data_IF_380182860956
#
_entry.id   IF_380182860956
#
_cell.length_a   1.000
_cell.length_b   1.000
_cell.length_c   1.000
_cell.angle_alpha   90.00
_cell.angle_beta   90.00
_cell.angle_gamma   90.00
#
_symmetry.space_group_name_H-M   'P 1'
#
loop_
_entity.id
_entity.type
_entity.pdbx_description
1 polymer ?
#
# COMPACT_ATOMS: atom_id res chain seq x y z
N UNK A 1 23.60 -16.28 -30.47
CA UNK A 1 23.25 -17.33 -29.24
C UNK A 1 22.86 -15.96 -28.37
N UNK A 2 21.59 -16.52 -28.24
CA UNK A 2 20.61 -15.79 -26.92
C UNK A 2 21.07 -15.67 -25.74
N UNK A 3 21.54 -14.50 -25.06
CA UNK A 3 22.16 -14.02 -24.00
C UNK A 3 21.53 -14.92 -22.65
N UNK A 4 22.19 -15.91 -21.74
CA UNK A 4 20.61 -16.35 -20.82
C UNK A 4 21.04 -15.50 -19.63
N UNK A 5 19.68 -15.03 -19.43
CA UNK A 5 19.39 -14.01 -18.22
C UNK A 5 19.63 -14.29 -17.05
N UNK A 6 19.79 -13.64 -15.89
CA UNK A 6 20.46 -14.28 -14.96
C UNK A 6 19.14 -13.28 -13.71
N UNK A 7 18.80 -13.77 -12.65
CA UNK A 7 17.97 -12.91 -11.85
C UNK A 7 18.56 -13.54 -10.55
N UNK A 8 17.85 -12.52 -9.39
CA UNK A 8 17.81 -12.70 -7.99
C UNK A 8 16.27 -12.91 -7.42
N UNK A 9 15.59 -13.29 -5.93
CA UNK A 9 14.44 -13.77 -6.04
C UNK A 9 14.81 -13.11 -4.32
N UNK A 10 14.32 -12.04 -4.04
CA UNK A 10 14.34 -11.38 -2.55
C UNK A 10 12.86 -11.14 -2.19
N UNK A 11 12.48 -12.70 -0.78
CA UNK A 11 11.49 -12.46 -0.37
C UNK A 11 11.33 -13.32 1.20
N UNK A 12 10.98 -12.85 2.46
CA UNK A 12 11.83 -13.08 3.25
C UNK A 12 10.32 -14.62 3.97
N UNK A 13 9.50 -14.63 3.32
CA UNK A 13 8.54 -15.89 3.45
C UNK A 13 9.15 -17.09 2.67
N UNK A 14 9.54 -17.95 3.17
CA UNK A 14 10.45 -19.30 2.43
C UNK A 14 9.33 -20.21 1.48
N UNK A 15 7.97 -19.92 1.72
CA UNK A 15 6.90 -20.74 0.82
C UNK A 15 6.38 -19.78 -0.53
N UNK A 16 6.48 -18.45 -0.31
CA UNK A 16 6.14 -17.29 -1.46
C UNK A 16 7.38 -17.62 -1.97
N UNK A 17 8.72 -17.52 -1.97
CA UNK A 17 9.87 -17.14 -2.34
C UNK A 17 9.94 -19.19 -3.35
N UNK A 18 9.73 -20.12 -2.77
CA UNK A 18 9.32 -21.53 -3.72
C UNK A 18 8.60 -21.08 -4.70
N UNK A 19 7.72 -20.62 -4.39
CA UNK A 19 6.52 -20.37 -5.28
C UNK A 19 6.73 -19.35 -6.22
N UNK A 20 7.16 -18.72 -6.21
CA UNK A 20 7.82 -17.45 -6.72
C UNK A 20 8.68 -18.13 -7.90
N UNK A 21 9.93 -18.73 -7.62
CA UNK A 21 11.07 -19.79 -8.24
C UNK A 21 10.36 -20.85 -8.89
N UNK A 22 9.48 -22.07 -8.48
CA UNK A 22 8.34 -22.77 -9.35
C UNK A 22 7.87 -21.98 -10.79
N UNK A 23 7.19 -20.83 -10.26
CA UNK A 23 6.64 -20.23 -11.45
C UNK A 23 7.50 -19.43 -12.47
N UNK A 24 8.42 -18.98 -11.97
CA UNK A 24 9.28 -18.37 -12.87
C UNK A 24 10.28 -19.78 -13.68
N UNK A 25 10.56 -20.54 -12.96
CA UNK A 25 11.41 -21.99 -13.89
C UNK A 25 10.21 -22.33 -14.78
N UNK A 26 8.98 -22.41 -14.59
CA UNK A 26 8.10 -22.76 -15.48
C UNK A 26 7.96 -21.76 -16.70
N UNK A 27 7.58 -20.74 -16.40
CA UNK A 27 7.01 -19.71 -17.31
C UNK A 27 8.03 -19.31 -18.40
N UNK A 28 9.58 -19.50 -17.58
CA UNK A 28 10.73 -18.69 -18.58
C UNK A 28 12.50 -20.33 -18.27
N UNK A 29 12.05 -21.21 -18.69
CA UNK A 29 12.81 -21.89 -18.43
C UNK A 29 14.78 -21.89 -18.70
N UNK A 30 14.63 -20.96 -19.28
CA UNK A 30 16.41 -20.33 -19.76
C UNK A 30 16.32 -19.31 -18.48
N UNK A 31 15.96 -18.51 -17.89
CA UNK A 31 16.37 -17.99 -16.82
C UNK A 31 17.10 -18.54 -15.44
N UNK A 32 18.34 -18.04 -15.38
CA UNK A 32 18.97 -18.28 -14.17
C UNK A 32 18.85 -17.85 -12.76
N UNK A 33 18.33 -18.31 -11.71
CA UNK A 33 18.11 -17.81 -10.41
C UNK A 33 19.68 -17.63 -9.88
N UNK A 34 20.37 -16.31 -9.63
CA UNK A 34 21.72 -16.68 -9.27
C UNK A 34 21.51 -16.86 -7.58
N UNK A 35 20.69 -16.04 -7.01
CA UNK A 35 20.94 -16.19 -5.50
C UNK A 35 19.10 -15.61 -5.05
N UNK A 36 18.94 -16.40 -4.11
CA UNK A 36 17.16 -16.50 -3.64
C UNK A 36 17.87 -15.85 -2.34
N UNK A 37 17.07 -14.99 -1.50
CA UNK A 37 17.57 -13.82 -0.92
C UNK A 37 16.56 -13.88 0.63
N UNK A 38 16.46 -13.67 1.81
CA UNK A 38 15.28 -13.91 2.36
C UNK A 38 15.63 -12.08 3.00
N UNK A 39 16.31 -11.68 3.28
CA UNK A 39 16.42 -9.97 3.25
C UNK A 39 16.50 -9.07 2.43
N UNK A 40 16.33 -7.54 3.13
CA UNK A 40 17.35 -6.85 1.97
C UNK A 40 18.66 -6.62 1.98
N UNK A 41 18.95 -7.05 3.02
CA UNK A 41 20.77 -6.62 3.15
C UNK A 41 21.37 -8.04 1.92
N UNK A 42 21.09 -9.25 2.09
CA UNK A 42 21.44 -10.08 1.34
C UNK A 42 21.00 -10.21 -0.27
N UNK A 43 20.14 -9.32 -0.18
CA UNK A 43 19.27 -9.08 -2.02
C UNK A 43 20.43 -7.99 -2.04
N UNK A 44 20.70 -6.96 -1.48
CA UNK A 44 21.55 -5.94 -1.96
C UNK A 44 23.35 -6.66 -2.35
N UNK A 45 23.51 -7.26 -1.16
CA UNK A 45 25.28 -8.05 -1.62
C UNK A 45 24.79 -9.23 -2.60
N UNK A 46 23.66 -9.83 -2.57
CA UNK A 46 23.59 -10.18 -4.31
C UNK A 46 23.92 -9.84 -5.56
N UNK A 47 23.00 -8.42 -5.12
CA UNK A 47 22.66 -7.06 -6.35
C UNK A 47 24.29 -6.95 -7.24
N UNK A 48 24.97 -6.68 -6.05
CA UNK A 48 26.53 -6.27 -6.08
C UNK A 48 27.47 -7.55 -6.42
N UNK A 49 27.68 -8.53 -6.34
CA UNK A 49 28.20 -9.95 -6.59
C UNK A 49 28.12 -10.33 -8.11
N UNK A 50 26.76 -10.18 -8.17
CA UNK A 50 26.28 -11.10 -9.60
C UNK A 50 26.13 -10.14 -10.48
N UNK A 51 25.57 -8.68 -9.90
CA UNK A 51 25.25 -7.74 -11.31
C UNK A 51 23.95 -8.62 -12.51
N UNK A 52 22.87 -9.38 -11.23
CA UNK A 52 22.10 -9.94 -12.47
C UNK A 52 21.48 -9.30 -13.47
N UNK A 53 20.41 -9.93 -14.42
CA UNK A 53 19.90 -9.05 -15.23
C UNK A 53 18.22 -8.38 -14.96
N UNK A 54 18.44 -8.48 -13.63
CA UNK A 54 16.33 -8.86 -13.34
C UNK A 54 16.62 -9.15 -11.52
N UNK A 55 15.65 -8.34 -10.87
CA UNK A 55 15.59 -8.76 -9.34
C UNK A 55 14.24 -8.73 -9.12
N UNK A 56 13.64 -9.50 -8.78
CA UNK A 56 12.46 -10.02 -8.56
C UNK A 56 12.70 -9.54 -6.73
N UNK A 57 11.90 -8.89 -6.34
CA UNK A 57 11.86 -8.13 -4.60
C UNK A 57 10.64 -7.54 -4.31
N UNK A 58 10.46 -8.40 -2.92
CA UNK A 58 9.12 -7.87 -2.42
C UNK A 58 9.59 -6.77 -1.29
N UNK A 59 8.52 -6.31 -1.93
CA UNK A 59 8.72 -4.65 -0.78
C UNK A 59 8.79 -4.65 0.53
N UNK A 60 7.94 -5.78 0.90
CA UNK A 60 8.25 -6.01 2.94
C UNK A 60 9.21 -7.33 2.99
N UNK A 61 10.55 -6.68 3.24
CA UNK A 61 11.52 -7.52 4.14
C UNK A 61 11.92 -6.85 5.18
N UNK A 62 12.37 -8.17 6.05
CA UNK A 62 13.36 -7.41 7.50
C UNK A 62 14.83 -6.58 7.15
N UNK A 63 15.03 -5.52 7.88
CA UNK A 63 16.00 -4.89 7.76
C UNK A 63 15.58 -3.39 6.63
N UNK A 64 16.32 -4.01 5.39
CA UNK A 64 15.73 -3.07 4.12
C UNK A 64 14.66 -3.53 3.32
N UNK A 65 13.60 -2.96 2.82
CA UNK A 65 12.81 -2.99 2.13
C UNK A 65 13.37 -2.69 0.79
N UNK A 66 12.04 -3.54 0.45
CA UNK A 66 12.19 -3.77 -1.71
C UNK A 66 12.64 -2.24 -2.21
N UNK A 67 11.99 -1.28 -1.78
CA UNK A 67 12.50 0.19 -2.12
C UNK A 67 13.39 0.70 -2.24
N UNK A 68 14.45 0.55 -0.88
CA UNK A 68 15.77 0.64 -0.59
C UNK A 68 16.63 0.11 -0.84
N UNK A 69 16.58 -1.00 -1.12
CA UNK A 69 17.15 -2.35 -1.81
C UNK A 69 17.10 -1.97 -3.65
N UNK A 70 15.93 -1.26 -4.21
CA UNK A 70 16.15 -0.82 -5.43
C UNK A 70 16.53 0.55 -5.56
N UNK A 71 16.78 1.28 -4.48
CA UNK A 71 17.53 3.04 -4.60
C UNK A 71 18.81 2.22 -4.48
N UNK A 72 19.38 1.33 -3.96
CA UNK A 72 20.35 1.20 -3.56
C UNK A 72 21.46 0.30 -5.32
N UNK A 73 20.44 -0.38 -5.32
CA UNK A 73 20.42 -1.22 -6.88
C UNK A 73 20.85 -0.23 -7.89
N UNK A 74 20.23 1.01 -7.74
CA UNK A 74 21.01 2.22 -8.86
C UNK A 74 22.21 2.42 -8.95
N UNK A 75 22.79 2.20 -7.74
CA UNK A 75 24.36 2.58 -7.96
C UNK A 75 25.15 1.30 -8.14
N UNK A 76 24.85 0.46 -7.50
CA UNK A 76 25.55 -1.08 -7.15
C UNK A 76 25.50 -1.85 -8.70
N UNK A 77 23.92 -1.84 -9.28
CA UNK A 77 24.02 -2.77 -10.86
C UNK A 77 22.78 -1.70 -11.04
N UNK A 78 23.32 -0.87 -11.72
CA UNK A 78 22.18 0.06 -12.55
C UNK A 78 22.05 -0.56 -13.82
N UNK A 79 21.73 -1.38 -14.44
CA UNK A 79 21.32 -2.56 -15.19
C UNK A 79 20.29 -3.22 -15.09
N UNK A 80 20.08 -3.49 -13.94
CA UNK A 80 19.47 -4.89 -13.25
C UNK A 80 18.12 -4.25 -13.42
N UNK A 81 17.57 -4.78 -14.27
CA UNK A 81 15.65 -4.51 -14.45
C UNK A 81 15.13 -5.29 -12.89
N UNK A 82 14.75 -4.43 -12.15
CA UNK A 82 13.59 -4.44 -10.51
C UNK A 82 12.43 -4.92 -11.47
N UNK A 83 11.95 -5.79 -10.71
CA UNK A 83 10.41 -6.30 -10.80
C UNK A 83 9.77 -6.61 -9.05
N UNK A 84 8.76 -5.41 -8.42
CA UNK A 84 8.04 -6.06 -7.23
C UNK A 84 7.44 -6.71 -7.31
N UNK A 85 7.26 -7.90 -6.06
CA UNK A 85 6.33 -9.16 -5.86
C UNK A 85 6.10 -8.74 -4.73
N UNK A 86 4.36 -8.07 -4.45
CA UNK A 86 4.01 -7.59 -3.23
C UNK A 86 2.57 -7.78 -2.63
N UNK A 87 2.15 -8.19 -1.39
CA UNK A 87 0.67 -8.42 -1.32
C UNK A 87 0.47 -7.04 -1.64
N UNK A 88 0.54 -5.63 -1.70
CA UNK A 88 -0.21 -4.88 -1.58
C UNK A 88 0.09 -3.92 -2.55
N UNK A 89 -1.27 -3.60 -3.11
CA UNK A 89 -1.43 -2.45 -4.37
C UNK A 89 -1.07 -1.43 -4.59
N UNK A 90 -0.86 -0.68 -2.75
CA UNK A 90 -1.08 0.72 -2.90
C UNK A 90 0.57 1.40 -3.64
N UNK A 91 1.70 0.00 -3.64
CA UNK A 91 2.83 0.62 -3.41
C UNK A 91 3.40 0.61 -5.35
N UNK A 92 2.48 0.07 -6.37
CA UNK A 92 2.53 0.26 -7.50
C UNK A 92 2.69 1.66 -7.98
N UNK A 93 2.50 2.90 -7.51
CA UNK A 93 2.77 3.98 -8.05
C UNK A 93 4.51 4.34 -7.63
N UNK A 94 4.64 3.94 -6.52
CA UNK A 94 5.90 4.63 -5.69
C UNK A 94 7.10 3.57 -6.52
N UNK A 95 6.59 2.26 -6.75
CA UNK A 95 7.49 1.08 -7.35
C UNK A 95 7.77 2.25 -8.92
N UNK A 96 6.95 2.23 -9.56
CA UNK A 96 7.54 2.75 -11.29
C UNK A 96 8.46 4.23 -10.57
N UNK A 97 7.84 4.76 -9.79
CA UNK A 97 8.13 6.42 -9.30
C UNK A 97 9.81 5.83 -9.17
N UNK A 98 10.55 5.07 -9.23
CA UNK A 98 11.68 4.32 -8.34
C UNK A 98 12.09 3.88 -9.56
N UNK A 99 11.54 3.87 -11.23
CA UNK A 99 12.49 3.17 -12.29
C UNK A 99 11.98 1.68 -12.45
N UNK A 100 10.82 0.98 -11.36
CA UNK A 100 10.91 -0.68 -11.99
C UNK A 100 10.25 -0.69 -13.14
N UNK A 101 10.58 -1.78 -13.83
CA UNK A 101 10.18 -1.97 -14.70
C UNK A 101 8.56 -3.09 -14.68
N UNK A 102 8.31 -3.74 -13.77
CA UNK A 102 6.94 -4.44 -13.28
C UNK A 102 6.62 -4.47 -11.89
N UNK A 103 5.26 -4.99 -11.89
CA UNK A 103 5.08 -5.30 -10.17
C UNK A 103 4.45 -6.37 -10.39
N UNK A 104 4.33 -7.13 -9.45
CA UNK A 104 3.07 -8.52 -9.50
C UNK A 104 2.38 -8.46 -7.39
N UNK A 105 1.47 -8.69 -7.88
CA UNK A 105 0.22 -9.05 -6.88
C UNK A 105 0.99 -10.24 -6.13
N UNK A 106 0.57 -10.65 -4.91
CA UNK A 106 1.10 -11.69 -4.28
C UNK A 106 -0.66 -12.15 -4.20
N UNK A 107 -1.42 -13.71 -4.32
CA UNK A 107 -0.66 -14.25 -5.16
C UNK A 107 -0.22 -14.49 -6.46
N UNK A 108 0.78 -14.82 -6.57
CA UNK A 108 1.38 -13.78 -7.93
C UNK A 108 0.66 -14.81 -9.15
N UNK A 109 -0.04 -14.38 -9.88
CA UNK A 109 -1.05 -14.79 -10.77
C UNK A 109 -0.11 -15.49 -12.18
N UNK A 110 -0.17 -17.13 -12.91
CA UNK A 110 0.55 -17.12 -13.81
C UNK A 110 0.31 -16.53 -15.06
N UNK A 111 -0.57 -15.45 -15.24
CA UNK A 111 -0.92 -15.15 -16.78
C UNK A 111 -0.10 -13.97 -16.27
N UNK A 112 -0.27 -12.98 -15.50
CA UNK A 112 0.13 -11.68 -14.92
C UNK A 112 1.86 -11.69 -14.72
N UNK A 113 2.63 -13.01 -14.52
CA UNK A 113 4.04 -13.41 -14.57
C UNK A 113 4.57 -13.38 -15.95
N UNK A 114 3.63 -14.14 -17.00
CA UNK A 114 3.91 -14.45 -18.06
C UNK A 114 4.08 -12.92 -19.07
N UNK A 115 2.97 -12.02 -19.25
CA UNK A 115 3.29 -10.76 -19.10
C UNK A 115 4.28 -10.20 -19.02
N UNK A 116 4.65 -10.48 -17.32
CA UNK A 116 6.23 -9.24 -17.36
C UNK A 116 7.05 -9.97 -17.81
N UNK A 117 7.27 -11.43 -17.91
CA UNK A 117 8.54 -11.80 -18.13
C UNK A 117 8.23 -11.70 -20.02
N UNK A 118 7.32 -11.53 -20.77
CA UNK A 118 6.89 -10.87 -22.39
C UNK A 118 7.82 -9.55 -22.70
N UNK A 119 7.30 -8.51 -21.24
CA UNK A 119 8.46 -7.21 -20.64
C UNK A 119 9.61 -7.25 -21.00
N UNK A 120 10.27 -8.11 -19.95
CA UNK A 120 11.44 -8.17 -19.69
C UNK A 120 12.13 -8.94 -21.14
N UNK A 121 11.61 -9.72 -21.89
CA UNK A 121 11.93 -10.50 -22.89
C UNK A 121 12.25 -9.46 -24.17
N UNK A 122 11.55 -8.48 -24.17
CA UNK A 122 10.92 -7.44 -25.52
C UNK A 122 12.14 -6.71 -25.66
N UNK A 123 13.39 -6.31 -24.89
CA UNK A 123 14.33 -5.30 -24.92
C UNK A 123 13.86 -3.78 -25.08
N UNK A 124 12.54 -3.74 -25.94
CA UNK A 124 11.93 -2.10 -25.67
C UNK A 124 11.88 -1.59 -24.53
N UNK A 125 11.91 -0.06 -24.48
CA UNK A 125 11.76 1.15 -23.56
C UNK A 125 10.66 0.69 -22.38
N UNK A 126 10.54 0.47 -21.15
CA UNK A 126 9.31 1.02 -20.12
C UNK A 126 8.33 1.21 -20.87
N UNK A 127 6.77 0.81 -20.57
CA UNK A 127 5.97 1.57 -21.38
C UNK A 127 5.88 2.56 -20.61
N UNK A 128 5.54 4.02 -21.46
CA UNK A 128 5.34 5.08 -20.83
C UNK A 128 4.59 5.00 -19.51
N UNK A 129 4.22 5.40 -17.99
CA UNK A 129 4.09 5.25 -16.92
C UNK A 129 2.59 5.44 -17.04
N UNK A 130 1.89 6.22 -18.04
CA UNK A 130 0.92 6.69 -18.81
C UNK A 130 0.37 5.58 -19.71
N UNK A 131 0.87 5.07 -20.26
CA UNK A 131 0.84 3.72 -20.93
C UNK A 131 0.60 2.70 -20.04
N UNK A 132 1.01 2.43 -19.43
CA UNK A 132 1.17 1.27 -18.21
C UNK A 132 -0.33 1.48 -17.11
N UNK A 133 -0.49 2.66 -16.95
CA UNK A 133 -1.66 3.06 -16.10
C UNK A 133 -2.79 2.70 -16.25
N UNK A 134 -2.94 3.30 -17.95
CA UNK A 134 -4.04 3.16 -19.06
C UNK A 134 -4.18 1.70 -18.93
N UNK A 135 -3.07 0.83 -19.49
CA UNK A 135 -3.23 -0.67 -19.98
C UNK A 135 -3.98 -1.48 -18.15
N UNK A 136 -3.27 -0.92 -16.94
CA UNK A 136 -3.80 -1.32 -15.81
C UNK A 136 -5.73 -0.78 -15.38
N UNK A 137 -5.40 0.61 -16.22
CA UNK A 137 -6.97 0.56 -15.86
C UNK A 137 -8.17 0.23 -17.06
N UNK A 138 -7.71 -0.52 -18.01
CA UNK A 138 -8.13 -1.39 -18.90
C UNK A 138 -8.19 -3.22 -18.68
N UNK A 139 -6.93 -3.20 -17.46
CA UNK A 139 -7.24 -4.72 -17.41
C UNK A 139 -8.03 -4.94 -15.36
N UNK A 140 -8.53 -3.46 -14.89
CA UNK A 140 -9.04 -3.21 -14.03
C UNK A 140 -10.09 -3.07 -13.97
N UNK A 141 -11.11 -2.75 -15.06
CA UNK A 141 -11.72 -3.35 -15.61
C UNK A 141 -12.85 -3.96 -15.25
N UNK A 142 -12.59 -3.85 -13.67
CA UNK A 142 -13.75 -4.33 -13.01
C UNK A 142 -13.76 -3.62 -11.67
N UNK A 143 -14.08 -2.35 -11.26
CA UNK A 143 -14.05 -1.05 -11.66
C UNK A 143 -13.23 -0.05 -10.82
N UNK A 144 -12.20 0.08 -12.04
CA UNK A 144 -11.69 1.52 -11.06
C UNK A 144 -12.07 2.64 -11.94
N UNK A 145 -12.20 3.57 -10.19
CA UNK A 145 -12.75 4.67 -10.43
C UNK A 145 -11.71 5.78 -9.68
N UNK A 146 -10.83 6.14 -10.57
CA UNK A 146 -10.26 7.60 -10.94
C UNK A 146 -11.37 8.20 -12.01
N UNK A 147 -12.24 8.37 -11.53
CA UNK A 147 -13.51 9.27 -12.47
C UNK A 147 -13.83 10.00 -10.52
N UNK A 148 -13.60 10.28 -10.17
CA UNK A 148 -13.72 11.12 -8.62
C UNK A 148 -13.37 9.55 -7.73
N UNK A 149 -12.76 9.51 -6.50
CA UNK A 149 -12.91 8.65 -5.30
C UNK A 149 -15.04 8.53 -5.18
N UNK A 150 -15.29 7.69 -5.75
CA UNK A 150 -16.73 7.52 -5.12
C UNK A 150 -16.83 7.73 -3.75
N UNK A 151 -17.29 8.61 -3.02
CA UNK A 151 -17.53 8.76 -1.24
C UNK A 151 -18.02 7.53 -0.64
N UNK A 152 -17.31 6.77 -0.05
CA UNK A 152 -17.48 5.60 0.79
C UNK A 152 -18.78 5.52 1.20
N UNK A 153 -19.72 4.69 0.67
CA UNK A 153 -20.82 5.14 1.39
C UNK A 153 -21.17 3.84 2.68
N UNK A 154 -20.29 2.43 2.58
CA UNK A 154 -20.07 1.93 3.44
C UNK A 154 -18.70 0.86 3.60
N UNK A 155 -18.36 0.65 4.77
CA UNK A 155 -17.15 0.38 5.53
C UNK A 155 -17.41 -1.29 5.69
N UNK A 156 -16.81 -1.95 5.68
CA UNK A 156 -16.94 -3.56 6.34
C UNK A 156 -15.93 -3.16 7.57
N UNK A 157 -16.03 -3.62 8.60
CA UNK A 157 -15.31 -3.54 10.07
C UNK A 157 -15.53 -4.97 10.67
N UNK A 158 -14.32 -5.51 11.00
CA UNK A 158 -14.22 -6.88 12.44
C UNK A 158 -14.56 -6.37 13.47
N UNK A 159 -15.38 -7.23 13.53
CA UNK A 159 -16.17 -6.96 15.60
C UNK A 159 -15.70 -8.44 16.04
N UNK A 160 -15.05 -8.97 16.32
CA UNK A 160 -14.61 -9.96 16.99
C UNK A 160 -15.01 -11.04 15.88
N UNK A 161 -15.75 -12.51 16.02
CA UNK A 161 -15.60 -13.08 14.67
C UNK A 161 -16.46 -12.84 13.32
N UNK A 162 -17.70 -11.56 13.68
CA UNK A 162 -18.27 -11.44 12.82
C UNK A 162 -18.06 -9.91 11.88
N UNK A 163 -17.91 -10.26 10.58
CA UNK A 163 -17.84 -9.22 9.37
C UNK A 163 -19.34 -7.53 9.65
N UNK A 164 -18.96 -6.59 10.09
CA UNK A 164 -20.54 -5.85 9.54
C UNK A 164 -20.41 -4.70 8.50
N UNK A 165 -21.55 -4.48 8.43
CA UNK A 165 -21.67 -3.59 7.33
C UNK A 165 -21.56 -2.48 8.13
N UNK A 166 -20.95 -0.95 7.98
CA UNK A 166 -20.97 0.23 8.71
C UNK A 166 -21.39 1.34 7.20
N UNK A 167 -22.24 1.70 7.49
CA UNK A 167 -22.55 3.20 6.54
C UNK A 167 -21.96 4.01 7.07
N UNK A 168 -21.29 4.77 6.05
CA UNK A 168 -20.20 6.34 6.71
C UNK A 168 -21.15 7.33 7.32
N UNK A 169 -22.43 7.60 6.90
CA UNK A 169 -23.06 8.22 7.44
C UNK A 169 -23.20 8.35 9.22
N UNK A 170 -23.24 6.74 9.66
CA UNK A 170 -23.23 6.30 11.03
C UNK A 170 -21.85 6.48 11.84
N UNK A 171 -20.95 6.83 11.49
CA UNK A 171 -19.71 7.07 11.35
C UNK A 171 -19.29 8.25 12.61
N UNK A 172 -19.35 8.24 13.39
CA UNK A 172 -19.05 9.45 14.58
C UNK A 172 -17.45 9.67 14.64
N UNK A 173 -16.29 9.08 14.33
CA UNK A 173 -15.09 8.78 14.18
C UNK A 173 -14.30 7.51 14.21
N UNK A 174 -13.32 8.34 13.39
CA UNK A 174 -12.15 7.06 13.23
C UNK A 174 -10.73 7.52 14.22
N UNK A 175 -10.42 6.20 15.03
CA UNK A 175 -8.84 6.41 15.67
C UNK A 175 -8.27 4.89 15.19
N UNK A 176 -7.09 5.41 15.44
CA UNK A 176 -5.40 4.48 14.92
C UNK A 176 -5.25 4.51 16.09
N UNK A 177 -5.18 2.88 15.95
CA UNK A 177 -4.15 2.74 17.49
C UNK A 177 -3.36 1.66 17.49
N UNK A 178 -2.68 1.36 17.59
CA UNK A 178 -0.85 0.78 16.98
C UNK A 178 -1.26 0.13 15.97
N UNK A 179 -2.05 -0.51 15.69
CA UNK A 179 -2.28 -1.99 14.36
C UNK A 179 -3.26 -1.92 13.90
N UNK A 180 -4.23 -1.36 14.30
CA UNK A 180 -5.75 -0.95 13.56
C UNK A 180 -6.43 0.39 13.63
N UNK A 181 -7.16 0.49 12.66
CA UNK A 181 -8.23 1.67 12.67
C UNK A 181 -9.85 0.98 13.18
N UNK A 182 -9.81 2.44 14.31
CA UNK A 182 -11.47 1.32 15.17
C UNK A 182 -12.06 3.18 14.42
N UNK A 183 -13.10 2.08 14.25
CA UNK A 183 -14.42 2.67 13.57
C UNK A 183 -15.19 2.77 14.63
N UNK A 184 -15.96 4.32 15.04
CA UNK A 184 -16.35 4.37 15.69
C UNK A 184 -17.98 5.29 15.36
N UNK A 185 -19.36 3.93 15.69
CA UNK A 185 -20.45 4.56 15.70
C UNK A 185 -21.27 4.83 16.99
N UNK A 186 -22.63 5.11 16.74
CA UNK A 186 -23.41 5.50 18.01
C UNK A 186 -23.55 4.23 18.52
N UNK A 187 -24.29 2.83 18.02
CA UNK A 187 -23.96 1.65 18.40
C UNK A 187 -23.17 0.95 18.87
N UNK A 188 -21.40 1.35 18.78
CA UNK A 188 -20.50 0.47 19.08
C UNK A 188 -19.35 1.14 18.63
N UNK A 189 -18.03 0.09 18.74
CA UNK A 189 -16.63 0.07 18.27
C UNK A 189 -16.70 -0.69 17.33
N UNK A 190 -16.04 -1.10 16.08
CA UNK A 190 -15.43 -1.85 14.84
C UNK A 190 -14.11 -1.78 14.44
N UNK A 191 -13.18 -2.69 14.15
CA UNK A 191 -12.00 -2.40 13.93
C UNK A 191 -11.99 -2.51 12.18
N UNK A 192 -11.21 -1.75 11.87
CA UNK A 192 -11.18 -1.50 10.28
C UNK A 192 -9.48 -1.97 10.44
N UNK A 193 -9.13 -2.89 9.18
CA UNK A 193 -7.84 -3.24 8.69
C UNK A 193 -7.56 -2.10 7.55
N UNK A 194 -8.05 -1.07 7.22
CA UNK A 194 -7.38 0.17 6.41
C UNK A 194 -7.11 1.30 7.09
N UNK A 195 -6.00 1.62 6.94
CA UNK A 195 -5.32 2.50 7.71
C UNK A 195 -5.96 4.49 8.00
N UNK A 196 -6.04 5.18 8.75
CA UNK A 196 -6.30 6.39 8.63
C UNK A 196 -5.99 7.20 7.09
N UNK A 197 -4.86 6.91 6.43
CA UNK A 197 -4.33 7.84 5.43
C UNK A 197 -5.01 7.29 3.79
N UNK A 198 -5.56 6.31 4.04
CA UNK A 198 -5.98 5.39 3.33
C UNK A 198 -8.00 5.91 2.95
N UNK A 199 -7.79 6.18 4.24
CA UNK A 199 -9.83 6.51 4.67
C UNK A 199 -10.06 7.65 3.85
N UNK A 200 -8.67 8.95 4.69
CA UNK A 200 -9.19 10.10 4.45
C UNK A 200 -9.24 10.79 3.14
N UNK A 201 -8.56 10.43 1.97
CA UNK A 201 -9.10 10.92 0.40
C UNK A 201 -10.32 10.28 0.06
N UNK A 202 -10.60 9.34 0.79
CA UNK A 202 -12.38 8.61 0.08
C UNK A 202 -13.64 8.75 0.97
N UNK A 203 -13.11 9.72 2.19
CA UNK A 203 -14.08 10.55 2.93
C UNK A 203 -14.92 12.13 2.53
N UNK A 204 -15.59 12.22 2.57
CA UNK A 204 -16.33 13.85 2.17
C UNK A 204 -15.50 14.48 3.31
N UNK A 205 -14.72 15.28 2.53
CA UNK A 205 -13.77 16.36 3.39
C UNK A 205 -14.92 17.67 3.99
N UNK A 206 -15.87 17.66 3.31
CA UNK A 206 -17.40 18.01 3.82
C UNK A 206 -17.67 17.85 5.63
N UNK A 207 -17.82 16.22 5.85
CA UNK A 207 -17.99 15.84 7.05
C UNK A 207 -17.13 15.41 7.06
N UNK A 208 -16.00 14.77 7.16
CA UNK A 208 -14.92 14.39 7.63
C UNK A 208 -13.78 14.70 8.00
N UNK A 209 -13.04 15.83 9.07
CA UNK A 209 -11.62 16.27 8.75
C UNK A 209 -10.65 15.42 10.39
N UNK A 210 -9.78 15.40 9.75
CA UNK A 210 -8.87 15.26 10.45
C UNK A 210 -8.36 16.35 11.60
N UNK A 211 -8.59 15.75 12.85
CA UNK A 211 -8.15 16.48 13.92
C UNK A 211 -6.99 16.25 15.40
N UNK A 212 -6.34 14.82 14.67
CA UNK A 212 -5.28 14.11 15.31
C UNK A 212 -4.44 13.44 14.51
N UNK A 213 -3.35 13.41 14.21
CA UNK A 213 -2.78 12.26 13.17
C UNK A 213 -2.97 11.50 13.72
N UNK A 214 -3.82 10.68 14.58
CA UNK A 214 -4.59 9.51 15.14
C UNK A 214 -6.42 9.39 14.76
N UNK A 215 -6.77 10.35 14.50
CA UNK A 215 -8.30 10.77 14.22
C UNK A 215 -8.69 11.86 13.57
N UNK A 216 -10.02 11.02 12.93
CA UNK A 216 -10.66 11.68 11.94
C UNK A 216 -12.22 11.82 12.64
N UNK A 217 -12.81 12.85 12.73
CA UNK A 217 -14.00 12.78 13.08
C UNK A 217 -15.14 13.35 12.26
N UNK A 218 -15.98 12.80 12.35
CA UNK A 218 -17.57 13.32 11.74
C UNK A 218 -18.05 14.90 12.37
N UNK A 219 -17.50 15.74 11.54
CA UNK A 219 -18.22 17.11 12.41
C UNK A 219 -19.66 16.97 12.38
N UNK A 220 -20.59 16.49 11.89
CA UNK A 220 -22.25 16.10 12.05
C UNK A 220 -22.62 15.34 13.57
N UNK A 221 -21.24 14.59 13.88
CA UNK A 221 -21.36 14.15 15.68
C UNK A 221 -20.72 15.18 16.35
N UNK A 222 -20.06 16.35 16.45
CA UNK A 222 -19.48 17.08 17.08
C UNK A 222 -20.59 17.92 17.93
N UNK A 223 -21.03 18.24 19.11
CA UNK A 223 -21.59 18.55 20.14
C UNK A 223 -20.90 20.15 20.41
N UNK A 224 -19.75 20.25 20.50
CA UNK A 224 -18.46 21.31 20.64
C UNK A 224 -17.16 21.25 21.18
N UNK A 225 -16.79 22.17 21.38
CA UNK A 225 -15.58 22.45 21.31
C UNK A 225 -15.01 23.31 22.01
N UNK A 226 -14.12 23.04 23.19
CA UNK A 226 -13.70 23.29 24.43
C UNK A 226 -12.09 23.36 24.47
N UNK A 227 -11.80 24.23 25.13
CA UNK A 227 -9.97 24.31 25.66
C UNK A 227 -9.72 23.33 27.17
N UNK A 228 -9.13 22.39 27.18
CA UNK A 228 -8.78 21.60 28.69
C UNK A 228 -8.01 23.11 29.23
N UNK A 229 -8.52 23.05 30.25
CA UNK A 229 -7.47 23.39 31.55
C UNK A 229 -5.80 23.76 31.02
N UNK A 230 -5.05 23.20 30.48
CA UNK A 230 -3.86 22.90 29.49
C UNK A 230 -3.84 23.59 28.54
N UNK A 231 -5.13 24.24 28.16
CA UNK A 231 -5.05 25.04 26.85
C UNK A 231 -5.19 24.01 25.35
N UNK A 232 -5.04 22.90 25.47
CA UNK A 232 -5.43 22.01 24.11
C UNK A 232 -6.81 21.78 24.23
N UNK A 233 -7.25 21.78 23.13
CA UNK A 233 -8.40 21.70 22.30
C UNK A 233 -9.17 20.27 22.10
N UNK A 234 -10.19 20.36 22.86
CA UNK A 234 -11.19 19.20 23.06
C UNK A 234 -12.35 19.17 22.21
N UNK A 235 -12.60 17.78 21.17
CA UNK A 235 -14.12 17.98 20.95
C UNK A 235 -14.81 17.01 21.43
N UNK A 236 -16.21 17.26 22.15
CA UNK A 236 -16.85 16.66 22.49
C UNK A 236 -18.37 16.16 21.73
N UNK A 237 -18.53 14.70 21.58
CA UNK A 237 -19.29 14.67 20.91
C UNK A 237 -21.16 14.45 21.14
N UNK A 238 -21.86 14.11 20.29
CA UNK A 238 -23.48 14.23 20.30
C UNK A 238 -23.54 13.35 21.40
N UNK A 239 -23.61 11.59 20.89
CA UNK A 239 -24.00 10.65 21.55
C UNK A 239 -23.11 10.23 22.12
N UNK A 240 -21.76 10.48 22.49
CA UNK A 240 -20.92 9.68 22.33
C UNK A 240 -20.08 10.38 23.87
N UNK A 241 -20.29 9.72 25.13
CA UNK A 241 -19.40 10.43 26.15
C UNK A 241 -18.22 11.26 26.17
N UNK A 242 -17.58 10.54 25.45
CA UNK A 242 -16.14 10.82 25.70
C UNK A 242 -15.60 11.89 24.32
N UNK A 243 -14.57 11.94 24.79
CA UNK A 243 -13.57 13.47 24.28
C UNK A 243 -12.54 13.47 23.67
N UNK A 244 -12.26 14.14 22.28
CA UNK A 244 -11.37 13.86 21.02
C UNK A 244 -10.34 14.78 21.06
N UNK A 245 -9.40 14.67 21.29
CA UNK A 245 -8.14 15.97 21.79
C UNK A 245 -7.93 16.11 20.16
N UNK A 246 -7.78 17.44 20.14
CA UNK A 246 -7.24 18.15 18.69
C UNK A 246 -5.88 18.63 19.07
N UNK A 247 -5.14 18.35 17.74
CA UNK A 247 -3.58 18.46 17.69
C UNK A 247 -3.51 19.96 17.68
N UNK A 248 -2.80 21.28 17.81
CA UNK A 248 -2.21 22.12 17.56
C UNK A 248 -2.56 22.58 15.90
N UNK A 249 -2.13 21.91 14.97
CA UNK A 249 -2.16 22.06 13.62
C UNK A 249 -3.37 22.44 13.26
N UNK A 250 -4.57 21.63 13.66
CA UNK A 250 -5.75 21.29 13.09
C UNK A 250 -6.65 21.92 14.14
N UNK A 251 -6.15 23.13 15.55
CA UNK A 251 -7.39 23.72 16.04
C UNK A 251 -7.83 25.01 14.87
N UNK A 252 -7.25 25.58 13.76
CA UNK A 252 -7.34 26.38 12.70
C UNK A 252 -8.72 25.92 12.06
N UNK A 253 -8.77 24.50 12.33
CA UNK A 253 -10.16 23.76 11.17
C UNK A 253 -11.46 24.43 11.99
N UNK A 254 -11.45 25.46 13.23
CA UNK A 254 -12.22 25.59 14.15
C UNK A 254 -12.17 26.58 14.37
N UNK A 255 -11.38 27.72 14.02
CA UNK A 255 -11.55 29.12 14.39
C UNK A 255 -12.74 30.17 13.45
N UNK A 256 -13.55 29.28 12.62
CA UNK A 256 -14.58 29.68 11.82
C UNK A 256 -16.09 28.88 11.90
N UNK A 257 -16.05 28.51 12.80
CA UNK A 257 -17.21 27.19 13.44
C UNK A 257 -17.49 27.89 14.80
#
# INVERSE_FOLDING_TARGET
MSEVRTCIVAEDEILLRHSLVAELQRAWPTLRIVAECEDGASAVEALAEHMPDIAFLDIRMPGLNGLEVAALAAEASPRTKIVFVTAYDQYAIDAFDRGAIDYLLKPVKPERLEATIARLQAQDALPDAAALAVLLDKLGALPNAAGALEPLTWLTASAGRETKLILVDDVAYFRADHKYTTVVTVDGEALLRTPLRELLPRLDTAHFKQIHRSTIVNLRAIAGIARDDSGRGTVRLKRRPETLTVSQPFMALFKHM
#
